data_IF_131662401405
#
_entry.id   IF_131662401405
#
_cell.length_a   1.000
_cell.length_b   1.000
_cell.length_c   1.000
_cell.angle_alpha   90.00
_cell.angle_beta   90.00
_cell.angle_gamma   90.00
#
_symmetry.space_group_name_H-M   'P 1'
#
loop_
_entity.id
_entity.type
_entity.pdbx_description
1 polymer ?
#
# COMPACT_ATOMS: atom_id res chain seq x y z
N UNK A 1 12.17 16.26 4.61
CA UNK A 1 11.23 15.72 5.82
C UNK A 1 10.08 14.91 4.69
N UNK A 2 10.37 13.61 5.20
CA UNK A 2 9.19 12.34 4.36
C UNK A 2 8.01 12.79 3.82
N UNK A 3 7.81 13.41 2.33
CA UNK A 3 6.59 14.01 2.01
C UNK A 3 5.43 13.12 2.08
N UNK A 4 5.24 11.93 2.96
CA UNK A 4 4.77 11.25 2.32
C UNK A 4 3.46 10.65 3.49
N UNK A 5 2.37 11.00 2.96
CA UNK A 5 1.02 10.73 4.20
C UNK A 5 0.24 10.50 3.27
N UNK A 6 -0.69 9.34 4.50
CA UNK A 6 -1.89 8.51 3.78
C UNK A 6 -2.81 9.67 4.01
N UNK A 7 -3.06 10.52 4.51
CA UNK A 7 -4.24 11.25 4.56
C UNK A 7 -4.01 12.19 3.24
N UNK A 8 -3.24 12.71 2.45
CA UNK A 8 -2.80 13.22 1.20
C UNK A 8 -3.56 12.57 0.14
N UNK A 9 -3.84 11.39 0.40
CA UNK A 9 -4.25 10.25 -0.96
C UNK A 9 -5.94 9.80 -0.48
N UNK A 10 -6.21 9.91 0.92
CA UNK A 10 -7.51 9.79 1.55
C UNK A 10 -8.35 11.61 0.82
N UNK A 11 -7.60 12.63 0.93
CA UNK A 11 -8.53 13.75 0.10
C UNK A 11 -8.10 13.43 -1.45
N UNK A 12 -7.18 13.24 -2.25
CA UNK A 12 -7.25 13.47 -3.48
C UNK A 12 -8.27 12.65 -3.59
N UNK A 13 -8.42 11.02 -3.75
CA UNK A 13 -9.45 10.51 -3.67
C UNK A 13 -11.00 10.46 -3.43
N UNK A 14 -10.95 11.21 -2.65
CA UNK A 14 -12.06 12.30 -1.82
C UNK A 14 -12.93 12.77 -2.67
N UNK A 15 -11.90 13.87 -3.03
CA UNK A 15 -11.97 14.99 -4.04
C UNK A 15 -12.20 14.83 -5.79
N UNK A 16 -11.58 13.14 -5.88
CA UNK A 16 -11.87 12.94 -7.14
C UNK A 16 -13.45 12.11 -7.10
N UNK A 17 -13.78 11.63 -5.89
CA UNK A 17 -15.45 11.39 -5.90
C UNK A 17 -16.17 12.29 -5.98
N UNK A 18 -15.89 13.39 -5.98
CA UNK A 18 -16.33 14.97 -5.56
C UNK A 18 -17.65 14.55 -4.01
N UNK A 19 -16.89 13.91 -2.85
CA UNK A 19 -17.11 13.78 -1.87
C UNK A 19 -16.56 14.92 -0.77
N UNK A 20 -17.72 15.41 0.51
CA UNK A 20 -17.36 15.99 1.40
C UNK A 20 -16.87 15.19 2.13
N UNK A 21 -15.78 15.76 3.58
CA UNK A 21 -15.24 14.82 4.61
C UNK A 21 -16.42 14.42 4.80
N UNK A 22 -17.33 15.02 5.57
CA UNK A 22 -18.94 14.34 6.15
C UNK A 22 -19.27 13.16 5.57
N UNK A 23 -19.59 13.09 4.28
CA UNK A 23 -19.63 12.37 3.42
C UNK A 23 -18.63 10.99 3.55
N UNK A 24 -17.44 11.66 3.53
CA UNK A 24 -16.38 10.15 3.49
C UNK A 24 -16.49 9.23 4.99
N UNK A 25 -16.32 9.72 5.84
CA UNK A 25 -17.31 9.65 7.22
C UNK A 25 -17.82 8.97 7.40
N UNK A 26 -19.17 9.34 7.20
CA UNK A 26 -20.65 8.67 7.05
C UNK A 26 -20.06 7.17 6.12
N UNK A 27 -19.71 6.97 5.10
CA UNK A 27 -19.20 5.96 4.25
C UNK A 27 -18.56 5.19 5.27
N UNK A 28 -17.60 5.28 5.84
CA UNK A 28 -16.13 4.79 6.61
C UNK A 28 -17.09 4.96 8.40
N UNK A 29 -17.78 5.22 8.72
CA UNK A 29 -18.05 4.92 9.87
C UNK A 29 -17.40 5.50 10.99
N UNK A 30 -17.04 7.19 10.47
CA UNK A 30 -16.34 7.92 11.74
C UNK A 30 -16.76 9.25 11.19
N UNK A 31 -16.50 10.55 12.45
CA UNK A 31 -16.81 11.93 12.01
C UNK A 31 -16.00 12.78 10.85
N UNK A 32 -16.82 13.43 10.45
CA UNK A 32 -15.61 14.70 9.85
C UNK A 32 -14.85 14.84 10.27
N UNK A 33 -14.78 15.54 11.33
CA UNK A 33 -13.60 15.92 12.24
C UNK A 33 -12.55 14.89 12.14
N UNK A 34 -12.81 13.66 12.31
CA UNK A 34 -11.77 12.74 12.10
C UNK A 34 -11.11 12.47 10.72
N UNK A 35 -11.46 12.58 9.77
CA UNK A 35 -11.18 12.33 8.14
C UNK A 35 -10.59 14.39 8.12
N UNK A 36 -11.08 15.23 8.41
CA UNK A 36 -10.16 16.79 8.66
C UNK A 36 -8.94 16.63 9.22
N UNK A 37 -8.53 15.92 10.35
CA UNK A 37 -7.09 15.89 11.33
C UNK A 37 -6.55 14.87 10.43
N UNK A 38 -7.14 13.62 9.94
CA UNK A 38 -6.36 12.81 8.92
C UNK A 38 -6.00 13.26 7.91
N UNK A 39 -6.60 13.87 7.02
CA UNK A 39 -6.03 14.78 5.84
C UNK A 39 -5.11 15.99 6.26
N UNK A 40 -5.28 16.81 7.22
CA UNK A 40 -4.47 17.59 7.90
C UNK A 40 -3.37 17.25 8.57
N UNK A 41 -2.58 16.09 8.36
CA UNK A 41 -1.18 15.47 9.18
C UNK A 41 -1.92 15.46 10.72
N UNK A 42 -3.03 16.05 11.24
CA UNK A 42 -2.72 15.82 12.71
C UNK A 42 -3.10 14.32 13.30
N UNK A 43 -4.07 13.63 12.62
CA UNK A 43 -4.30 12.23 13.25
C UNK A 43 -4.06 11.25 12.50
N UNK A 44 -3.07 9.99 12.31
CA UNK A 44 -3.07 8.96 11.92
C UNK A 44 -4.17 8.12 11.44
N UNK A 45 -4.91 7.57 10.69
CA UNK A 45 -6.02 6.51 10.73
C UNK A 45 -5.14 5.38 11.08
N UNK A 46 -6.41 4.91 12.00
CA UNK A 46 -6.13 3.58 12.53
C UNK A 46 -6.42 2.62 11.13
N UNK A 47 -5.62 1.21 11.26
CA UNK A 47 -5.40 0.05 10.16
C UNK A 47 -6.97 0.14 9.97
N UNK A 48 -8.10 -0.28 10.93
CA UNK A 48 -9.09 -0.28 10.20
C UNK A 48 -10.13 0.08 9.54
N UNK A 49 -9.71 1.42 9.65
CA UNK A 49 -10.38 2.81 8.93
C UNK A 49 -9.40 3.10 7.51
N UNK A 50 -7.96 2.58 7.95
CA UNK A 50 -7.64 3.11 6.43
C UNK A 50 -8.63 1.56 5.06
N UNK A 51 -8.33 0.32 5.96
CA UNK A 51 -8.90 -0.75 5.00
C UNK A 51 -10.65 -0.32 4.65
N UNK A 52 -11.20 0.27 5.45
CA UNK A 52 -12.46 0.91 5.01
C UNK A 52 -12.67 2.06 4.04
N UNK A 53 -11.64 2.60 4.01
CA UNK A 53 -11.29 3.90 3.06
C UNK A 53 -11.10 3.00 1.85
N UNK A 54 -9.91 2.28 1.57
CA UNK A 54 -9.27 1.80 0.84
C UNK A 54 -10.49 0.95 -0.41
N UNK A 55 -11.41 0.21 0.54
CA UNK A 55 -12.95 -0.43 -0.17
C UNK A 55 -13.46 0.66 -0.40
N UNK A 56 -13.81 1.36 -0.07
CA UNK A 56 -14.76 2.46 -0.40
C UNK A 56 -14.06 3.01 -1.76
N UNK A 57 -13.24 3.55 -1.72
CA UNK A 57 -12.57 3.65 -3.01
C UNK A 57 -11.95 2.60 -4.23
N UNK A 58 -12.26 1.43 -3.73
CA UNK A 58 -11.70 0.37 -4.49
C UNK A 58 -10.66 -0.07 -4.98
N UNK A 59 -9.39 0.54 -3.76
CA UNK A 59 -8.02 0.45 -4.20
C UNK A 59 -7.36 -0.58 -3.22
N UNK A 60 -6.31 -0.85 -3.20
CA UNK A 60 -5.41 -1.79 -2.85
C UNK A 60 -4.58 -0.85 -1.45
N UNK A 61 -5.08 -1.64 -0.07
CA UNK A 61 -4.68 -0.87 1.29
C UNK A 61 -3.73 -0.52 1.59
N UNK A 62 -2.51 -1.07 1.21
CA UNK A 62 -1.04 -1.05 0.99
C UNK A 62 -0.58 0.16 0.27
N UNK A 63 -0.97 0.37 -1.28
CA UNK A 63 -1.08 1.07 -2.16
C UNK A 63 -1.62 2.60 -1.18
N UNK A 64 -2.29 2.64 -0.65
CA UNK A 64 -2.89 3.70 -0.47
C UNK A 64 -1.93 3.92 1.29
N UNK A 65 -1.79 3.41 1.81
CA UNK A 65 -0.74 3.46 2.75
C UNK A 65 0.84 3.88 2.50
N UNK A 66 0.88 3.36 1.33
CA UNK A 66 3.05 3.18 1.38
C UNK A 66 3.36 3.03 0.05
N UNK A 67 2.04 3.55 -0.88
CA UNK A 67 2.79 4.10 -2.39
C UNK A 67 3.27 2.33 -3.39
N UNK A 68 2.87 1.07 -2.31
CA UNK A 68 3.64 -0.12 -3.12
C UNK A 68 2.83 -0.33 -4.19
N UNK A 69 3.77 -0.98 -5.49
CA UNK A 69 3.30 -1.29 -6.87
C UNK A 69 1.98 -2.19 -6.48
N UNK A 70 0.79 -2.12 -7.09
CA UNK A 70 0.10 -3.84 -7.28
C UNK A 70 0.72 -4.91 -7.09
N UNK A 71 1.90 -4.98 -8.07
CA UNK A 71 2.81 -6.53 -7.89
C UNK A 71 3.02 -6.29 -6.64
N UNK A 72 4.03 -5.72 -5.82
CA UNK A 72 4.72 -5.57 -4.73
C UNK A 72 3.03 -6.20 -3.58
N UNK A 73 2.11 -5.61 -3.25
CA UNK A 73 1.16 -5.79 -2.98
C UNK A 73 0.25 -7.28 -3.15
N UNK A 74 0.45 -7.69 -4.25
CA UNK A 74 0.55 -9.17 -4.57
C UNK A 74 1.16 -9.93 -4.10
N UNK A 75 2.27 -10.39 -4.30
CA UNK A 75 3.02 -10.69 -3.32
C UNK A 75 3.34 -10.63 -1.80
N UNK A 76 2.75 -9.34 -1.37
CA UNK A 76 2.62 -9.73 0.38
C UNK A 76 1.44 -10.31 0.63
N UNK A 77 0.51 -10.35 -0.19
CA UNK A 77 -0.75 -11.07 0.57
C UNK A 77 -0.16 -12.59 -0.10
N UNK A 78 0.24 -12.86 -1.21
CA UNK A 78 0.98 -14.37 -1.81
C UNK A 78 1.63 -15.16 -0.20
N UNK A 79 2.46 -14.13 0.34
CA UNK A 79 3.03 -14.88 1.43
C UNK A 79 2.29 -14.60 2.54
N UNK A 80 1.23 -13.82 3.09
CA UNK A 80 0.32 -14.08 3.99
C UNK A 80 -0.28 -14.77 4.03
N UNK A 81 -0.89 -15.86 3.05
CA UNK A 81 -1.50 -17.34 3.03
C UNK A 81 -0.70 -18.19 3.18
N UNK A 82 0.69 -17.92 3.65
CA UNK A 82 1.13 -18.71 3.93
C UNK A 82 1.36 -19.08 5.59
N UNK A 83 1.70 -20.53 5.70
CA UNK A 83 2.11 -21.16 7.06
C UNK A 83 3.37 -19.95 7.50
N UNK A 84 3.29 -19.69 9.15
CA UNK A 84 4.13 -18.27 9.63
C UNK A 84 5.18 -18.74 9.19
N UNK A 85 5.53 -19.85 9.61
CA UNK A 85 6.95 -20.57 10.01
C UNK A 85 7.56 -20.36 8.36
N UNK A 86 6.66 -20.66 7.09
CA UNK A 86 7.13 -20.26 6.30
C UNK A 86 7.20 -19.46 5.33
N UNK A 87 6.97 -17.95 6.14
CA UNK A 87 7.01 -16.96 5.07
C UNK A 87 8.23 -16.11 5.29
N UNK A 88 9.21 -16.46 6.26
CA UNK A 88 10.67 -16.25 6.02
C UNK A 88 11.22 -17.00 4.72
N UNK A 89 11.11 -18.16 4.80
CA UNK A 89 11.68 -19.06 3.21
C UNK A 89 10.91 -18.51 2.02
N UNK A 90 9.88 -18.23 2.20
CA UNK A 90 8.98 -17.43 0.93
C UNK A 90 9.66 -15.68 0.47
N UNK A 91 9.89 -15.29 1.65
CA UNK A 91 10.66 -13.88 1.32
C UNK A 91 11.84 -13.63 0.80
N UNK A 92 12.72 -14.93 1.21
CA UNK A 92 14.15 -14.86 0.78
C UNK A 92 14.30 -15.52 -0.62
N UNK A 93 13.52 -16.38 -0.68
CA UNK A 93 13.49 -16.61 -2.16
C UNK A 93 12.65 -15.42 -3.41
N UNK A 94 11.88 -14.62 -2.61
CA UNK A 94 12.14 -13.48 -3.97
C UNK A 94 12.56 -13.04 -3.50
N UNK A 95 13.41 -12.25 -2.74
CA UNK A 95 14.77 -11.60 -2.61
C UNK A 95 16.16 -12.21 -4.09
N UNK A 96 16.12 -13.23 -3.76
CA UNK A 96 16.85 -13.79 -4.55
C UNK A 96 16.76 -13.86 -5.77
N UNK A 97 15.56 -13.98 -6.39
CA UNK A 97 14.68 -13.95 -7.75
C UNK A 97 14.94 -12.44 -8.09
N UNK A 98 14.76 -11.23 -7.02
CA UNK A 98 14.78 -9.76 -7.95
C UNK A 98 16.53 -10.05 -7.97
N UNK A 99 17.23 -10.33 -6.87
CA UNK A 99 19.01 -10.52 -7.38
C UNK A 99 19.43 -11.05 -8.29
N UNK A 100 18.44 -11.78 -8.94
CA UNK A 100 18.88 -12.73 -10.31
C UNK A 100 18.52 -12.18 -11.67
N UNK A 101 17.39 -11.76 -10.89
CA UNK A 101 16.92 -10.47 -12.33
C UNK A 101 17.47 -9.37 -12.98
N UNK A 102 18.04 -8.91 -11.68
CA UNK A 102 19.30 -7.54 -11.68
C UNK A 102 20.39 -8.34 -12.32
N UNK A 103 21.19 -9.24 -11.86
CA UNK A 103 22.52 -9.46 -12.33
C UNK A 103 22.18 -10.04 -14.13
N UNK A 104 21.19 -10.88 -14.43
CA UNK A 104 21.10 -11.33 -16.04
C UNK A 104 20.65 -10.06 -16.73
N UNK A 105 20.02 -8.74 -16.56
CA UNK A 105 20.01 -7.43 -16.99
C UNK A 105 21.18 -6.65 -17.09
N UNK A 106 21.94 -7.18 -16.43
CA UNK A 106 23.61 -6.94 -16.34
C UNK A 106 24.69 -7.43 -17.11
N UNK A 107 23.97 -8.70 -16.96
CA UNK A 107 25.43 -10.06 -17.43
C UNK A 107 25.87 -9.27 -19.61
N UNK A 108 26.99 -8.99 -19.91
CA UNK A 108 27.52 -8.34 -21.20
C UNK A 108 28.26 -9.83 -21.47
N UNK A 109 28.06 -10.91 -21.44
CA UNK A 109 28.48 -12.07 -21.99
C UNK A 109 30.08 -12.51 -22.02
N UNK A 110 29.79 -13.46 -20.87
CA UNK A 110 31.03 -14.57 -21.02
C UNK A 110 30.85 -15.68 -21.75
N UNK A 111 31.39 -15.39 -23.14
CA UNK A 111 31.67 -16.59 -24.16
C UNK A 111 31.89 -17.76 -23.54
N UNK A 112 31.28 -18.41 -23.60
CA UNK A 112 31.40 -20.15 -23.12
C UNK A 112 32.38 -20.65 -24.13
N UNK A 113 33.25 -20.73 -24.19
CA UNK A 113 34.24 -21.34 -25.18
C UNK A 113 34.10 -23.10 -25.23
#
# INVERSE_FOLDING_TARGET
MSEYWVGNRFKELREQRRLTQAQLAKKVGCTGGHISQIESRRSAPSLSLLKKVASVFQVHWLWLLADLPLEACEVAEKIATLSPDRRPAAARLFQLAVEMAELVSTWQGGSVK
#
